data_IF_293301477099
#
_entry.id   IF_293301477099
#
_cell.length_a   1.000
_cell.length_b   1.000
_cell.length_c   1.000
_cell.angle_alpha   90.00
_cell.angle_beta   90.00
_cell.angle_gamma   90.00
#
_symmetry.space_group_name_H-M   'P 1'
#
loop_
_entity.id
_entity.type
_entity.pdbx_description
1 polymer ?
#
# COMPACT_ATOMS: atom_id res chain seq x y z
N UNK A 1 -18.97 -13.47 24.95
CA UNK A 1 -17.99 -12.86 25.81
C UNK A 1 -16.56 -12.73 25.08
N UNK A 2 -16.80 -13.83 23.37
CA UNK A 2 -15.77 -14.14 22.70
C UNK A 2 -15.79 -12.02 22.21
N UNK A 3 -16.97 -11.73 21.69
CA UNK A 3 -17.47 -10.57 21.05
C UNK A 3 -16.36 -9.52 21.61
N UNK A 4 -16.65 -8.91 22.40
CA UNK A 4 -16.34 -7.79 23.42
C UNK A 4 -14.62 -8.26 23.44
N UNK A 5 -13.78 -9.23 23.15
CA UNK A 5 -12.34 -9.17 23.38
C UNK A 5 -11.86 -9.00 22.07
N UNK A 6 -12.44 -10.22 20.84
CA UNK A 6 -12.77 -9.96 19.46
C UNK A 6 -12.66 -8.04 18.75
N UNK A 7 -14.02 -7.44 19.54
CA UNK A 7 -14.18 -6.02 19.25
C UNK A 7 -12.81 -5.10 19.35
N UNK A 8 -12.09 -4.98 21.24
CA UNK A 8 -11.12 -4.29 21.35
C UNK A 8 -9.97 -4.98 20.57
N UNK A 9 -9.92 -5.99 20.20
CA UNK A 9 -8.81 -5.64 19.29
C UNK A 9 -8.60 -4.98 17.97
N UNK A 10 -9.61 -5.58 17.83
CA UNK A 10 -10.26 -4.32 16.20
C UNK A 10 -9.86 -3.14 16.52
N UNK A 11 -10.62 -2.79 17.34
CA UNK A 11 -10.20 -1.05 18.21
C UNK A 11 -9.02 -0.71 17.91
N UNK A 12 -8.20 -1.73 18.51
CA UNK A 12 -6.31 -1.28 18.70
C UNK A 12 -6.06 -1.40 18.09
N UNK A 13 -5.68 -2.33 17.03
CA UNK A 13 -5.32 -2.47 15.44
C UNK A 13 -5.73 -0.65 14.88
N UNK A 14 -7.40 -0.26 14.65
CA UNK A 14 -7.58 1.38 14.46
C UNK A 14 -7.02 1.86 14.98
N UNK A 15 -6.72 1.93 16.14
CA UNK A 15 -5.60 3.14 16.77
C UNK A 15 -4.72 3.16 16.68
N UNK A 16 -3.76 1.49 16.77
CA UNK A 16 -2.68 2.00 16.18
C UNK A 16 -1.99 1.89 14.93
N UNK A 17 -2.97 2.04 13.81
CA UNK A 17 -2.75 2.48 12.16
C UNK A 17 -2.83 3.88 12.12
N UNK A 18 -4.12 4.52 12.86
CA UNK A 18 -4.12 6.37 13.25
C UNK A 18 -3.07 6.97 13.74
N UNK A 19 -2.41 6.15 14.43
CA UNK A 19 -1.41 6.56 15.43
C UNK A 19 -0.05 6.33 14.17
N UNK A 20 0.54 5.43 13.35
CA UNK A 20 1.28 5.59 12.38
C UNK A 20 0.76 6.02 11.48
N UNK A 21 -0.27 6.59 10.80
CA UNK A 21 -0.53 7.30 10.03
C UNK A 21 -0.20 9.03 10.18
N UNK A 22 -0.69 9.07 11.78
CA UNK A 22 -0.37 10.30 12.22
C UNK A 22 1.51 10.87 12.29
N UNK A 23 2.10 9.84 12.36
CA UNK A 23 3.89 9.97 12.08
C UNK A 23 4.20 10.39 11.15
N UNK A 24 3.56 10.27 9.86
CA UNK A 24 3.84 10.01 8.51
C UNK A 24 3.98 11.40 7.96
N UNK A 25 3.40 12.52 8.77
CA UNK A 25 2.83 13.70 8.03
C UNK A 25 2.41 13.97 6.36
N UNK A 26 1.27 12.97 6.32
CA UNK A 26 1.08 13.13 4.79
C UNK A 26 0.13 14.34 4.82
N UNK A 27 0.05 14.46 3.60
CA UNK A 27 -0.44 15.95 3.00
C UNK A 27 -1.05 15.31 1.87
N UNK A 28 -2.36 15.40 1.83
CA UNK A 28 -3.13 14.98 0.32
C UNK A 28 -3.36 16.17 -0.41
N UNK A 29 -3.17 15.63 -1.98
CA UNK A 29 -3.53 16.43 -2.73
C UNK A 29 -4.65 17.28 -3.03
N UNK A 30 -5.22 18.13 -2.47
CA UNK A 30 -6.75 18.64 -3.13
C UNK A 30 -7.07 18.53 -4.55
N UNK A 31 -6.22 18.31 -5.47
CA UNK A 31 -6.58 18.45 -6.76
C UNK A 31 -6.88 16.99 -7.44
N UNK A 32 -6.70 16.07 -6.81
CA UNK A 32 -7.11 14.48 -6.86
C UNK A 32 -8.31 14.59 -6.51
N UNK A 33 -9.44 13.23 -7.24
CA UNK A 33 -10.77 12.83 -6.58
C UNK A 33 -9.92 11.64 -6.54
N UNK A 34 -10.36 11.29 -5.10
CA UNK A 34 -9.83 10.00 -4.64
C UNK A 34 -11.00 9.40 -4.33
N UNK A 35 -11.63 8.32 -5.84
CA UNK A 35 -12.84 7.72 -5.86
C UNK A 35 -13.36 6.66 -4.65
N UNK A 36 -12.31 6.50 -3.78
CA UNK A 36 -12.34 5.66 -2.29
C UNK A 36 -10.72 5.42 -2.01
N UNK A 37 -10.95 6.45 -0.47
CA UNK A 37 -10.04 6.51 0.21
C UNK A 37 -9.92 5.61 1.62
N UNK A 38 -9.00 4.56 1.65
CA UNK A 38 -9.06 3.00 2.57
C UNK A 38 -7.51 3.42 3.33
N UNK A 39 -7.11 3.27 4.59
CA UNK A 39 -5.70 3.13 5.18
C UNK A 39 -5.05 2.50 4.46
N UNK A 40 -5.46 1.35 4.06
CA UNK A 40 -4.79 0.62 3.13
C UNK A 40 -4.54 0.38 1.44
N UNK A 41 -4.96 1.12 0.75
CA UNK A 41 -4.66 1.62 -0.16
C UNK A 41 -3.86 2.85 -0.27
N UNK A 42 -4.22 3.86 0.89
CA UNK A 42 -2.92 5.16 1.59
C UNK A 42 -2.03 4.33 1.58
N UNK A 43 -1.62 3.27 2.59
CA UNK A 43 -0.40 2.86 3.12
C UNK A 43 0.30 2.06 2.00
N UNK A 44 -0.36 1.60 1.16
CA UNK A 44 0.47 0.84 0.02
C UNK A 44 0.56 1.37 -1.25
N UNK A 45 -0.47 2.26 -1.54
CA UNK A 45 0.27 3.32 -2.22
C UNK A 45 1.49 4.71 -1.99
N UNK A 46 1.91 5.12 -0.86
CA UNK A 46 2.67 5.32 -0.29
C UNK A 46 4.19 4.66 0.26
N UNK A 47 3.92 3.33 0.02
CA UNK A 47 5.11 2.46 0.10
C UNK A 47 5.54 2.24 -1.01
N UNK A 48 5.07 1.84 -2.09
CA UNK A 48 4.90 1.50 -3.74
C UNK A 48 6.06 3.11 -3.95
N UNK A 49 5.42 3.85 -3.79
CA UNK A 49 5.83 5.85 -4.22
C UNK A 49 7.64 5.40 -3.74
N UNK A 50 7.52 5.09 -2.56
CA UNK A 50 8.71 5.10 -1.93
C UNK A 50 9.65 4.38 -2.48
N UNK A 51 9.01 3.09 -2.94
CA UNK A 51 10.25 1.52 -3.23
C UNK A 51 10.93 1.94 -4.74
N UNK A 52 9.62 2.50 -5.24
CA UNK A 52 9.79 3.28 -6.70
C UNK A 52 10.46 4.55 -7.03
N UNK A 53 11.33 5.17 -5.33
CA UNK A 53 11.40 5.91 -5.60
C UNK A 53 11.26 7.42 -5.94
N UNK A 54 9.39 7.31 -6.68
CA UNK A 54 9.06 8.39 -6.93
C UNK A 54 8.42 9.36 -6.14
N UNK A 55 9.08 10.90 -6.25
CA UNK A 55 9.15 11.71 -5.58
C UNK A 55 10.64 12.49 -5.00
N UNK A 56 10.98 11.70 -4.84
CA UNK A 56 12.77 11.61 -4.57
C UNK A 56 13.74 12.42 -5.69
N UNK A 57 13.44 12.28 -6.71
CA UNK A 57 14.07 12.84 -8.03
C UNK A 57 13.71 14.11 -8.52
N UNK A 58 11.89 14.47 -8.15
CA UNK A 58 11.34 15.64 -8.26
C UNK A 58 11.08 16.60 -7.06
N UNK A 59 11.57 17.54 -7.49
CA UNK A 59 10.98 18.81 -6.74
C UNK A 59 9.78 19.09 -6.93
N UNK A 60 8.81 18.73 -7.08
CA UNK A 60 7.18 18.71 -7.40
C UNK A 60 6.53 18.59 -5.89
N UNK A 61 6.72 19.67 -5.09
CA UNK A 61 5.14 19.13 -4.17
C UNK A 61 5.34 18.28 -3.20
N UNK A 62 5.86 18.67 -1.73
CA UNK A 62 5.23 17.77 -0.44
C UNK A 62 3.85 17.13 -0.65
N UNK A 63 3.21 17.23 -1.24
CA UNK A 63 1.69 16.50 -1.70
C UNK A 63 1.78 15.29 -1.85
N UNK A 64 0.93 14.84 -1.83
CA UNK A 64 0.61 13.15 -2.04
C UNK A 64 -0.26 13.52 -3.32
N UNK A 65 0.02 12.20 -3.98
CA UNK A 65 -0.89 12.36 -5.48
C UNK A 65 -1.47 10.58 -5.66
N UNK A 66 -2.09 9.90 -5.90
CA UNK A 66 -2.24 8.86 -7.14
C UNK A 66 -1.09 8.32 -7.55
N UNK A 67 -1.06 7.19 -7.67
CA UNK A 67 -0.19 6.35 -8.84
C UNK A 67 -0.40 6.81 -10.18
N UNK A 68 0.10 6.91 -11.32
CA UNK A 68 0.06 6.62 -13.05
C UNK A 68 -0.14 4.95 -13.19
N UNK A 69 -0.75 4.41 -13.95
CA UNK A 69 -0.91 2.95 -14.05
C UNK A 69 0.27 2.20 -14.37
N UNK A 70 1.28 3.32 -15.38
CA UNK A 70 2.91 2.75 -15.46
C UNK A 70 3.75 2.41 -14.59
N UNK A 71 3.35 3.54 -13.46
CA UNK A 71 4.05 3.21 -12.23
C UNK A 71 3.99 2.40 -11.84
N UNK A 72 2.62 1.93 -11.25
CA UNK A 72 1.82 0.46 -10.65
C UNK A 72 2.42 -0.46 -11.49
N UNK A 73 2.19 -0.60 -12.36
CA UNK A 73 2.89 -1.85 -13.56
C UNK A 73 4.62 -2.38 -13.00
N UNK A 74 4.83 -0.90 -12.83
CA UNK A 74 6.19 -1.10 -12.66
C UNK A 74 6.81 -1.82 -11.09
N UNK A 75 5.78 -1.12 -10.31
CA UNK A 75 5.89 -1.63 -8.83
C UNK A 75 5.65 -3.22 -9.03
N UNK A 76 4.66 -3.71 -9.47
CA UNK A 76 4.72 -5.13 -9.52
C UNK A 76 5.00 -6.03 -10.12
N UNK A 77 6.05 -5.74 -11.03
CA UNK A 77 7.27 -6.06 -11.72
C UNK A 77 8.39 -6.54 -10.34
N UNK A 78 8.42 -5.62 -9.16
CA UNK A 78 9.15 -5.85 -8.39
C UNK A 78 9.37 -6.33 -7.32
N UNK A 79 7.43 -6.42 -7.06
CA UNK A 79 7.04 -6.79 -5.95
C UNK A 79 6.91 -8.55 -6.18
N UNK A 80 6.78 -9.59 -6.87
CA UNK A 80 6.58 -11.05 -7.28
C UNK A 80 8.09 -11.78 -7.05
N UNK A 81 7.78 -13.22 -6.25
CA UNK A 81 8.73 -14.33 -6.97
C UNK A 81 8.66 -14.86 -7.87
N UNK A 82 9.10 -15.28 -8.62
CA UNK A 82 9.52 -15.56 -10.29
C UNK A 82 8.08 -15.40 -10.51
N UNK A 83 7.87 -15.97 -12.10
CA UNK A 83 7.34 -16.12 -12.94
C UNK A 83 6.10 -16.84 -13.20
N UNK A 84 6.21 -18.22 -11.70
CA UNK A 84 4.88 -18.76 -12.19
C UNK A 84 4.03 -18.16 -11.04
N UNK A 85 2.44 -18.16 -11.43
CA UNK A 85 1.15 -17.57 -11.04
C UNK A 85 0.40 -19.01 -10.00
N UNK A 86 0.23 -18.49 -8.96
CA UNK A 86 -0.15 -17.36 -8.63
C UNK A 86 1.01 -16.48 -7.95
N UNK A 87 1.29 -15.22 -8.21
CA UNK A 87 2.02 -14.63 -7.91
C UNK A 87 2.24 -14.47 -6.43
N UNK A 88 3.72 -14.91 -5.15
CA UNK A 88 3.86 -14.64 -4.06
C UNK A 88 4.68 -13.28 -4.10
N UNK A 89 4.61 -12.40 -2.74
CA UNK A 89 5.67 -11.32 -2.61
C UNK A 89 6.89 -12.25 -1.80
N UNK A 90 7.70 -10.95 -2.68
CA UNK A 90 9.05 -11.15 -2.30
C UNK A 90 9.53 -11.21 -1.02
N UNK A 91 9.84 -11.90 -0.47
CA UNK A 91 10.45 -11.79 1.81
C UNK A 91 10.95 -10.34 1.52
N UNK A 92 11.70 -10.29 0.73
CA UNK A 92 12.30 -9.19 0.60
C UNK A 92 11.73 -8.00 0.11
N UNK A 93 10.38 -7.79 -0.24
CA UNK A 93 9.58 -6.76 -0.22
C UNK A 93 8.51 -6.84 1.02
N UNK A 94 8.62 -7.53 1.88
CA UNK A 94 7.88 -7.81 3.19
C UNK A 94 8.64 -6.70 4.02
N UNK A 95 10.24 -7.21 3.79
CA UNK A 95 10.87 -6.49 5.18
C UNK A 95 11.13 -5.27 4.37
N UNK A 96 11.68 -4.44 3.29
CA UNK A 96 11.25 -3.28 2.46
C UNK A 96 10.21 -2.43 3.09
N UNK A 97 8.99 -3.33 2.95
CA UNK A 97 7.76 -2.88 3.65
C UNK A 97 7.98 -1.81 4.98
N UNK A 98 8.34 -3.07 5.60
CA UNK A 98 9.15 -2.80 7.66
C UNK A 98 9.88 -1.84 7.75
N UNK A 99 10.94 -1.60 6.62
CA UNK A 99 12.18 -0.70 7.20
C UNK A 99 11.39 0.28 6.53
N UNK A 100 10.81 0.55 5.52
CA UNK A 100 10.31 1.87 4.96
C UNK A 100 9.68 2.43 5.92
N UNK A 101 8.28 1.66 7.07
CA UNK A 101 7.57 2.17 8.01
C UNK A 101 8.64 2.20 9.01
N UNK A 102 9.54 2.06 9.49
CA UNK A 102 10.67 1.92 10.99
C UNK A 102 10.82 3.76 10.30
N UNK A 103 11.42 3.72 9.08
CA UNK A 103 12.41 5.01 8.65
C UNK A 103 11.17 6.02 8.56
N UNK A 104 10.05 5.96 8.13
CA UNK A 104 9.17 6.81 8.23
C UNK A 104 8.57 7.29 9.78
N UNK A 105 8.58 6.64 10.62
CA UNK A 105 7.79 6.52 11.81
C UNK A 105 8.90 6.93 13.05
N UNK A 106 9.86 6.57 12.80
CA UNK A 106 11.15 6.44 14.22
C UNK A 106 10.84 5.44 14.78
N UNK A 107 9.35 4.16 14.67
CA UNK A 107 9.31 3.02 15.74
C UNK A 107 10.25 1.82 14.99
N UNK A 108 10.55 1.00 15.90
CA UNK A 108 11.37 -0.22 15.58
C UNK A 108 10.70 -1.07 15.22
N UNK A 109 11.33 -2.04 14.07
CA UNK A 109 10.34 -2.88 13.84
C UNK A 109 9.81 -3.90 14.51
N UNK A 110 10.25 -4.23 15.59
CA UNK A 110 9.45 -5.06 16.61
C UNK A 110 8.51 -4.64 17.20
N UNK A 111 8.27 -2.77 17.33
CA UNK A 111 7.17 -2.69 18.21
C UNK A 111 5.87 -2.24 16.69
N UNK A 112 6.21 -2.42 15.51
CA UNK A 112 5.26 -2.32 14.50
C UNK A 112 4.99 -3.28 14.37
N UNK A 113 5.69 -5.13 14.38
CA UNK A 113 5.50 -6.35 14.12
C UNK A 113 4.53 -6.55 15.27
N UNK A 114 5.19 -6.35 16.49
CA UNK A 114 4.00 -7.09 17.82
C UNK A 114 2.39 -6.62 17.47
N UNK A 115 2.45 -5.56 17.08
CA UNK A 115 0.99 -4.82 17.12
C UNK A 115 0.16 -4.80 15.80
N UNK A 116 1.13 -4.71 14.65
CA UNK A 116 0.50 -4.52 13.33
C UNK A 116 0.88 -5.78 12.66
N UNK A 117 1.83 -6.41 12.50
CA UNK A 117 2.27 -8.03 12.10
C UNK A 117 1.21 -8.59 11.27
N UNK A 118 0.08 -9.07 11.98
CA UNK A 118 -0.91 -9.69 11.42
C UNK A 118 -2.05 -8.58 10.36
N UNK A 119 -2.19 -7.29 10.94
CA UNK A 119 -2.75 -6.90 9.48
C UNK A 119 -1.93 -6.46 8.51
N UNK A 120 -0.59 -6.71 8.49
CA UNK A 120 0.14 -6.37 6.97
C UNK A 120 0.45 -7.49 6.72
N UNK A 121 0.40 -8.49 7.26
CA UNK A 121 0.38 -10.00 6.58
C UNK A 121 -0.97 -9.95 5.90
N UNK A 122 -2.27 -10.01 6.18
CA UNK A 122 -3.58 -9.45 6.12
C UNK A 122 -3.62 -9.02 4.67
N UNK A 123 -2.87 -7.59 4.79
CA UNK A 123 -3.16 -6.97 3.51
C UNK A 123 -2.12 -7.44 2.19
N UNK A 124 -0.91 -7.88 2.78
CA UNK A 124 -0.02 -9.10 1.87
C UNK A 124 -1.17 -10.06 0.89
N UNK A 125 -1.46 -10.92 1.85
CA UNK A 125 -2.66 -11.96 1.15
C UNK A 125 -3.33 -11.13 0.59
N UNK A 126 -4.20 -10.18 0.88
CA UNK A 126 -4.94 -9.44 -0.19
C UNK A 126 -4.48 -8.86 -1.49
N UNK A 127 -2.78 -8.44 -1.59
CA UNK A 127 -2.85 -8.23 -2.57
C UNK A 127 -2.04 -9.50 -3.66
N UNK A 128 -1.79 -10.72 -2.75
CA UNK A 128 -1.52 -12.16 -3.34
C UNK A 128 -3.11 -12.42 -4.52
N UNK A 129 -3.77 -12.26 -3.72
CA UNK A 129 -5.66 -13.37 -3.55
C UNK A 129 -6.18 -12.11 -4.55
N UNK A 130 -5.94 -10.67 -4.83
CA UNK A 130 -6.49 -10.14 -5.76
C UNK A 130 -5.57 -10.38 -7.06
N UNK A 131 -4.15 -10.02 -6.65
CA UNK A 131 -3.49 -9.89 -7.84
C UNK A 131 -2.42 -10.82 -9.10
N UNK A 132 -2.43 -11.95 -7.93
CA UNK A 132 -1.51 -12.77 -7.95
C UNK A 132 -1.57 -13.70 -9.06
N UNK A 133 -2.47 -13.49 -9.81
CA UNK A 133 -3.28 -14.74 -10.83
C UNK A 133 -3.04 -13.95 -12.12
N UNK A 134 -2.48 -12.50 -11.94
CA UNK A 134 -2.91 -11.42 -13.18
C UNK A 134 -1.75 -11.12 -13.37
N UNK A 135 -1.68 -11.22 -14.91
CA UNK A 135 -0.18 -10.74 -15.57
C UNK A 135 0.12 -9.45 -15.60
N UNK A 136 1.20 -8.55 -15.94
CA UNK A 136 1.27 -7.64 -16.24
C UNK A 136 0.97 -7.07 -18.02
N UNK A 137 0.68 -8.21 -18.43
CA UNK A 137 -0.56 -7.69 -19.67
C UNK A 137 -1.90 -7.49 -19.69
N UNK A 138 -2.14 -8.34 -18.96
CA UNK A 138 -4.18 -8.44 -18.35
C UNK A 138 -4.33 -7.71 -17.00
N UNK A 139 -3.13 -6.90 -16.75
CA UNK A 139 -3.80 -5.89 -15.83
C UNK A 139 -4.42 -4.65 -16.60
N UNK A 140 -5.11 -4.45 -15.69
CA UNK A 140 -6.41 -3.26 -16.13
C UNK A 140 -6.41 -2.38 -14.98
N UNK A 141 -6.55 -0.84 -14.67
CA UNK A 141 -6.46 0.33 -13.83
C UNK A 141 -7.79 0.18 -13.30
N UNK A 142 -9.30 -0.42 -13.62
CA UNK A 142 -10.15 -0.33 -13.49
C UNK A 142 -10.21 -1.58 -12.11
N UNK A 143 -9.58 -2.61 -12.19
CA UNK A 143 -9.34 -3.85 -11.18
C UNK A 143 -8.40 -3.79 -10.20
N UNK A 144 -7.76 -2.46 -10.15
CA UNK A 144 -6.82 -1.79 -9.22
C UNK A 144 -7.20 -0.96 -7.63
N UNK A 145 -7.63 -1.65 -6.89
CA UNK A 145 -8.19 -0.82 -5.70
C UNK A 145 -7.22 -1.13 -4.65
N UNK A 146 -6.63 -2.02 -4.04
CA UNK A 146 -5.36 -2.03 -3.11
C UNK A 146 -4.77 -0.52 -3.09
N UNK A 147 -4.71 0.38 -4.56
CA UNK A 147 -3.54 1.26 -4.51
C UNK A 147 -4.43 2.84 -5.10
N UNK A 148 -4.14 3.63 -4.78
CA UNK A 148 -4.92 4.99 -5.65
C UNK A 148 -4.16 5.61 -6.74
N UNK A 149 -5.11 4.72 -7.86
CA UNK A 149 -4.37 5.40 -9.30
C UNK A 149 -5.46 6.68 -9.33
N UNK A 150 -4.48 7.13 -10.30
CA UNK A 150 -4.60 8.34 -11.16
C UNK A 150 -6.36 8.37 -12.02
N UNK A 151 -7.43 9.02 -11.43
CA UNK A 151 -8.80 9.04 -12.42
C UNK A 151 -8.76 8.94 -13.46
N UNK A 152 -8.07 9.96 -14.35
CA UNK A 152 -7.73 9.49 -15.81
C UNK A 152 -7.43 8.61 -16.63
N UNK A 153 -6.76 7.59 -15.52
CA UNK A 153 -6.31 6.19 -16.33
C UNK A 153 -7.84 4.94 -15.78
N UNK A 154 -8.04 5.17 -14.81
CA UNK A 154 -9.75 4.44 -14.81
C UNK A 154 -10.78 4.84 -15.87
N UNK A 155 -10.55 6.39 -16.48
CA UNK A 155 -11.51 6.66 -17.03
C UNK A 155 -11.87 6.74 -18.71
N UNK A 156 -10.52 6.24 -18.91
CA UNK A 156 -9.34 6.13 -20.27
C UNK A 156 -10.44 4.71 -20.80
N UNK A 157 -11.29 4.92 -22.12
CA UNK A 157 -12.28 4.61 -23.10
C UNK A 157 -10.78 4.28 -23.94
N UNK A 158 -10.39 2.71 -23.95
CA UNK A 158 -9.74 1.89 -24.77
C UNK A 158 -10.68 2.42 -26.50
#
# INVERSE_FOLDING_TARGET
>A
MEDIKWTRGVLDQIIYFDNLLSLMEIKLDSVFSYSLLSYKNLVLTLWAKDHLEIGRISNRSDLFRPMSFSEVKNFFENLWIGEKKPHKIKMSMKKAFLDWLSDKTGLIDYEITDRLGRTFENIFDEIENEYGEVSKKEMDPRYIQLFLIEEREINRRF
#
